data_IF_733914956057
#
_entry.id   IF_733914956057
#
_cell.length_a   1.000
_cell.length_b   1.000
_cell.length_c   1.000
_cell.angle_alpha   90.00
_cell.angle_beta   90.00
_cell.angle_gamma   90.00
#
_symmetry.space_group_name_H-M   'P 1'
#
loop_
_entity.id
_entity.type
_entity.pdbx_description
1 polymer ?
2 non-polymer ?
3 water ?
#
# COMPACT_ATOMS: atom_id res chain seq x y z
N UNK A 6 27.80 9.84 9.63
CA UNK A 6 26.95 8.65 9.59
C UNK A 6 25.72 8.90 8.74
N UNK A 7 25.59 8.22 7.61
CA UNK A 7 24.37 8.43 6.87
C UNK A 7 23.31 7.39 7.26
N UNK A 8 22.10 7.72 6.90
CA UNK A 8 20.92 7.00 7.33
C UNK A 8 20.56 5.99 6.27
N UNK A 9 19.54 5.17 6.52
CA UNK A 9 19.05 4.25 5.49
C UNK A 9 18.43 4.98 4.32
N UNK A 10 18.24 4.22 3.25
CA UNK A 10 17.37 4.69 2.17
C UNK A 10 15.96 4.92 2.71
N UNK A 11 15.44 3.95 3.45
CA UNK A 11 14.17 4.14 4.15
C UNK A 11 14.08 3.21 5.35
N UNK A 12 13.31 3.63 6.33
CA UNK A 12 12.89 2.78 7.44
C UNK A 12 11.53 2.17 7.13
N UNK A 13 11.27 1.01 7.74
CA UNK A 13 9.98 0.38 7.57
C UNK A 13 9.94 -1.01 8.14
N UNK A 14 8.77 -1.63 7.97
CA UNK A 14 8.53 -3.00 8.40
C UNK A 14 8.77 -3.94 7.21
N UNK A 15 9.70 -4.86 7.36
CA UNK A 15 10.08 -5.79 6.31
C UNK A 15 9.48 -7.14 6.60
N UNK A 16 8.60 -7.60 5.70
CA UNK A 16 7.88 -8.86 5.94
C UNK A 16 8.84 -10.04 5.95
N UNK A 17 8.58 -11.00 6.83
CA UNK A 17 9.32 -12.25 6.77
C UNK A 17 9.07 -12.94 5.44
N UNK A 18 9.97 -13.88 5.11
CA UNK A 18 9.88 -14.56 3.83
C UNK A 18 8.53 -15.24 3.67
N UNK A 19 8.05 -15.86 4.75
CA UNK A 19 6.79 -16.59 4.68
C UNK A 19 5.61 -15.62 4.54
N UNK A 20 5.58 -14.56 5.35
CA UNK A 20 4.53 -13.55 5.22
C UNK A 20 4.57 -12.86 3.87
N UNK A 21 5.77 -12.56 3.36
CA UNK A 21 5.85 -11.93 2.05
C UNK A 21 5.21 -12.82 1.00
N UNK A 22 5.59 -14.09 0.96
CA UNK A 22 5.04 -14.99 -0.05
C UNK A 22 3.53 -15.08 0.06
N UNK A 23 3.02 -15.10 1.29
CA UNK A 23 1.58 -15.19 1.50
C UNK A 23 0.89 -13.96 0.93
N UNK A 24 1.40 -12.77 1.26
CA UNK A 24 0.76 -11.55 0.74
C UNK A 24 0.96 -11.40 -0.77
N UNK A 25 2.12 -11.82 -1.27
CA UNK A 25 2.37 -11.72 -2.70
C UNK A 25 1.39 -12.60 -3.46
N UNK A 26 1.18 -13.82 -2.99
CA UNK A 26 0.22 -14.69 -3.64
C UNK A 26 -1.19 -14.16 -3.53
N UNK A 27 -1.57 -13.62 -2.36
CA UNK A 27 -2.90 -13.01 -2.25
C UNK A 27 -3.08 -11.87 -3.25
N UNK A 28 -2.05 -11.05 -3.45
CA UNK A 28 -2.14 -9.94 -4.38
C UNK A 28 -2.31 -10.40 -5.82
N UNK A 29 -1.60 -11.45 -6.19
CA UNK A 29 -1.72 -11.99 -7.55
C UNK A 29 -3.12 -12.57 -7.81
N UNK A 30 -3.68 -13.34 -6.85
CA UNK A 30 -5.04 -13.87 -7.01
C UNK A 30 -6.04 -12.72 -7.14
N UNK A 31 -5.93 -11.69 -6.28
CA UNK A 31 -6.77 -10.52 -6.43
C UNK A 31 -6.66 -9.90 -7.84
N UNK A 32 -5.44 -9.70 -8.34
CA UNK A 32 -5.32 -9.09 -9.66
C UNK A 32 -5.96 -9.97 -10.74
N UNK A 33 -5.79 -11.29 -10.64
CA UNK A 33 -6.39 -12.20 -11.61
C UNK A 33 -7.92 -12.16 -11.53
N UNK A 34 -8.46 -12.21 -10.30
CA UNK A 34 -9.90 -12.21 -10.12
C UNK A 34 -10.52 -10.89 -10.55
N UNK A 35 -9.86 -9.78 -10.20
CA UNK A 35 -10.40 -8.47 -10.57
C UNK A 35 -10.43 -8.30 -12.09
N UNK A 36 -9.34 -8.66 -12.77
CA UNK A 36 -9.28 -8.52 -14.20
C UNK A 36 -10.32 -9.34 -14.94
N UNK A 37 -10.84 -10.37 -14.31
CA UNK A 37 -11.90 -11.19 -14.89
C UNK A 37 -13.29 -10.79 -14.48
N UNK A 38 -13.44 -9.85 -13.55
CA UNK A 38 -14.75 -9.47 -13.05
C UNK A 38 -15.47 -8.59 -14.08
N UNK A 39 -16.75 -8.90 -14.32
CA UNK A 39 -17.50 -8.22 -15.37
C UNK A 39 -17.55 -6.71 -15.17
N UNK A 40 -17.62 -6.26 -13.91
CA UNK A 40 -17.71 -4.82 -13.65
C UNK A 40 -16.39 -4.12 -13.99
N UNK A 41 -15.27 -4.77 -13.70
CA UNK A 41 -13.98 -4.20 -14.04
C UNK A 41 -13.80 -4.13 -15.56
N UNK A 42 -14.17 -5.22 -16.25
CA UNK A 42 -13.99 -5.25 -17.69
C UNK A 42 -14.84 -4.18 -18.38
N UNK A 43 -16.05 -3.92 -17.84
CA UNK A 43 -16.90 -2.89 -18.44
C UNK A 43 -16.29 -1.51 -18.33
N UNK A 44 -15.45 -1.29 -17.33
CA UNK A 44 -14.90 0.04 -17.07
C UNK A 44 -13.53 0.20 -17.67
N UNK A 45 -13.11 -0.72 -18.52
CA UNK A 45 -11.71 -0.72 -18.92
C UNK A 45 -11.28 0.57 -19.61
N UNK A 46 -12.21 1.35 -20.17
CA UNK A 46 -11.84 2.64 -20.76
C UNK A 46 -11.43 3.63 -19.68
N UNK A 47 -12.09 3.61 -18.50
CA UNK A 47 -11.71 4.44 -17.36
C UNK A 47 -10.37 4.05 -16.77
N UNK A 48 -9.67 3.09 -17.38
CA UNK A 48 -8.50 2.49 -16.78
C UNK A 48 -7.27 2.62 -17.66
N UNK A 49 -7.35 2.20 -18.92
CA UNK A 49 -6.30 2.49 -19.89
C UNK A 49 -6.77 3.59 -20.83
N UNK A 50 -5.82 4.15 -21.58
CA UNK A 50 -6.06 5.38 -22.36
C UNK A 50 -5.55 5.28 -23.79
N UNK A 51 -5.31 4.06 -24.30
CA UNK A 51 -4.89 3.89 -25.67
C UNK A 51 -5.82 2.99 -26.45
N UNK A 52 -5.27 2.09 -27.26
CA UNK A 52 -6.05 1.05 -27.93
C UNK A 52 -6.10 -0.22 -27.10
N UNK A 56 -10.52 -6.87 -26.03
CA UNK A 56 -10.01 -8.10 -25.41
C UNK A 56 -9.80 -7.86 -23.90
N UNK A 57 -8.99 -8.69 -23.28
CA UNK A 57 -8.87 -8.73 -21.83
C UNK A 57 -7.50 -8.22 -21.40
N UNK A 58 -7.48 -7.38 -20.36
CA UNK A 58 -6.21 -6.91 -19.77
C UNK A 58 -5.84 -7.82 -18.62
N UNK A 59 -4.63 -8.40 -18.66
CA UNK A 59 -4.12 -9.23 -17.56
C UNK A 59 -3.39 -8.30 -16.60
N UNK A 60 -4.00 -8.06 -15.44
CA UNK A 60 -3.48 -7.04 -14.53
C UNK A 60 -2.13 -7.45 -13.96
N UNK A 61 -1.86 -8.75 -13.90
CA UNK A 61 -0.53 -9.15 -13.42
C UNK A 61 0.55 -8.66 -14.38
N UNK A 62 0.27 -8.64 -15.70
CA UNK A 62 1.22 -8.05 -16.65
C UNK A 62 1.21 -6.52 -16.58
N UNK A 63 0.02 -5.93 -16.40
CA UNK A 63 -0.06 -4.48 -16.31
C UNK A 63 0.76 -3.91 -15.15
N UNK A 64 0.64 -4.50 -13.95
CA UNK A 64 1.44 -4.09 -12.78
C UNK A 64 2.76 -4.87 -12.69
N UNK A 65 3.51 -4.84 -13.78
CA UNK A 65 4.66 -5.71 -13.92
C UNK A 65 5.85 -5.30 -13.08
N UNK A 66 5.92 -4.03 -12.66
CA UNK A 66 7.06 -3.67 -11.81
C UNK A 66 6.66 -4.04 -10.38
N UNK A 67 7.00 -5.25 -9.98
CA UNK A 67 6.70 -5.72 -8.62
C UNK A 67 7.91 -5.55 -7.72
N UNK A 68 7.73 -5.26 -6.44
CA UNK A 68 8.88 -5.12 -5.52
C UNK A 68 9.77 -6.35 -5.55
N UNK A 69 11.08 -6.18 -5.71
CA UNK A 69 12.01 -7.30 -5.53
C UNK A 69 12.35 -7.49 -4.05
N UNK A 70 12.77 -8.70 -3.73
CA UNK A 70 13.01 -9.03 -2.33
C UNK A 70 11.70 -9.23 -1.59
N UNK A 71 11.75 -9.02 -0.29
CA UNK A 71 10.54 -9.17 0.49
C UNK A 71 9.69 -7.92 0.31
N UNK A 72 8.39 -8.09 0.52
CA UNK A 72 7.51 -6.94 0.59
C UNK A 72 7.75 -6.14 1.89
N UNK A 73 7.34 -4.89 1.90
CA UNK A 73 7.59 -4.04 3.05
C UNK A 73 6.55 -2.94 3.13
N UNK A 74 6.50 -2.34 4.33
CA UNK A 74 5.64 -1.19 4.65
C UNK A 74 6.56 -0.08 5.14
N UNK A 75 6.76 0.92 4.30
CA UNK A 75 7.65 2.01 4.65
C UNK A 75 7.01 2.90 5.71
N UNK A 76 7.83 3.37 6.63
CA UNK A 76 7.43 4.46 7.53
C UNK A 76 8.00 5.78 7.06
N UNK A 77 9.32 5.91 6.99
CA UNK A 77 9.96 7.16 6.60
C UNK A 77 10.98 6.94 5.49
N UNK A 78 10.75 7.54 4.34
CA UNK A 78 11.76 7.53 3.28
C UNK A 78 12.81 8.58 3.64
N UNK A 79 14.06 8.16 3.76
CA UNK A 79 15.14 9.03 4.21
C UNK A 79 16.15 9.43 3.13
N UNK A 80 16.33 8.61 2.10
CA UNK A 80 17.33 8.86 1.04
C UNK A 80 18.69 9.20 1.66
N UNK A 81 19.06 8.41 2.67
CA UNK A 81 20.37 8.45 3.32
C UNK A 81 20.58 9.70 4.15
N UNK A 82 19.54 10.50 4.37
CA UNK A 82 19.66 11.77 5.06
C UNK A 82 19.24 12.95 4.22
N UNK A 83 19.00 12.75 2.92
CA UNK A 83 18.69 13.85 2.02
C UNK A 83 17.22 14.23 1.97
N UNK A 84 16.32 13.36 2.41
CA UNK A 84 14.92 13.71 2.46
C UNK A 84 14.64 14.62 3.66
N UNK A 85 13.67 15.52 3.48
CA UNK A 85 13.23 16.36 4.58
C UNK A 85 12.72 15.52 5.74
N UNK A 86 13.10 15.91 6.97
CA UNK A 86 12.67 15.23 8.18
C UNK A 86 13.41 13.94 8.51
N UNK A 87 14.31 13.49 7.62
CA UNK A 87 15.01 12.22 7.79
C UNK A 87 15.79 12.17 9.09
N UNK A 88 16.67 13.15 9.35
CA UNK A 88 17.45 13.09 10.58
C UNK A 88 16.57 13.22 11.81
N UNK A 89 15.52 14.03 11.74
CA UNK A 89 14.64 14.16 12.88
C UNK A 89 13.91 12.84 13.18
N UNK A 90 13.48 12.14 12.14
CA UNK A 90 12.80 10.87 12.36
C UNK A 90 13.72 9.84 12.99
N UNK A 91 14.94 9.71 12.45
CA UNK A 91 15.85 8.64 12.86
C UNK A 91 16.37 8.80 14.28
N UNK A 92 16.39 10.02 14.81
CA UNK A 92 16.89 10.24 16.14
C UNK A 92 15.82 10.03 17.20
N UNK A 93 14.59 9.74 16.82
CA UNK A 93 13.55 9.45 17.79
C UNK A 93 13.86 8.21 18.62
N UNK A 94 13.59 8.31 19.93
CA UNK A 94 13.75 7.19 20.84
C UNK A 94 13.01 5.95 20.33
N UNK A 95 11.76 6.13 19.90
CA UNK A 95 10.94 4.97 19.55
C UNK A 95 11.54 4.25 18.34
N UNK A 96 12.12 5.00 17.41
CA UNK A 96 12.78 4.37 16.27
C UNK A 96 13.96 3.53 16.74
N UNK A 97 14.76 4.06 17.65
CA UNK A 97 15.90 3.26 18.09
C UNK A 97 15.45 2.06 18.93
N UNK A 98 14.41 2.23 19.74
CA UNK A 98 13.98 1.15 20.61
C UNK A 98 13.31 0.01 19.85
N UNK A 99 12.72 0.31 18.69
CA UNK A 99 12.00 -0.65 17.86
C UNK A 99 12.88 -1.28 16.77
N UNK A 100 14.13 -0.85 16.65
CA UNK A 100 14.97 -1.31 15.54
C UNK A 100 15.31 -2.78 15.73
N UNK A 101 14.88 -3.62 14.78
CA UNK A 101 15.03 -5.04 14.89
C UNK A 101 13.88 -5.75 15.58
N UNK A 102 12.86 -5.02 16.04
CA UNK A 102 11.72 -5.62 16.73
C UNK A 102 10.70 -6.17 15.73
N UNK A 103 10.04 -7.28 16.11
CA UNK A 103 8.99 -7.90 15.31
C UNK A 103 7.62 -7.30 15.61
N UNK A 104 6.83 -7.11 14.54
CA UNK A 104 5.48 -6.57 14.61
C UNK A 104 4.55 -7.42 13.76
N UNK A 105 3.25 -7.26 13.99
CA UNK A 105 2.19 -7.79 13.13
C UNK A 105 1.50 -6.62 12.45
N UNK A 106 1.45 -6.66 11.12
CA UNK A 106 0.74 -5.65 10.35
C UNK A 106 -0.59 -6.23 9.88
N UNK A 107 -1.64 -5.46 10.11
CA UNK A 107 -2.99 -5.81 9.69
C UNK A 107 -3.30 -5.21 8.32
N UNK A 108 -3.66 -6.06 7.37
CA UNK A 108 -4.01 -5.67 6.00
C UNK A 108 -5.52 -5.82 5.88
N UNK A 109 -6.21 -4.70 5.69
CA UNK A 109 -7.66 -4.72 5.66
C UNK A 109 -8.24 -4.72 4.24
N UNK A 110 -7.46 -4.35 3.23
CA UNK A 110 -7.99 -4.17 1.90
C UNK A 110 -6.86 -4.21 0.89
N UNK A 111 -7.18 -4.66 -0.30
CA UNK A 111 -6.29 -4.58 -1.44
C UNK A 111 -6.88 -3.59 -2.45
N UNK A 112 -6.03 -2.90 -3.22
CA UNK A 112 -6.55 -1.88 -4.14
C UNK A 112 -5.74 -1.81 -5.42
N UNK A 113 -6.40 -1.25 -6.45
CA UNK A 113 -5.84 -1.05 -7.78
C UNK A 113 -6.28 0.32 -8.27
N UNK A 114 -5.38 1.02 -8.97
CA UNK A 114 -5.67 2.21 -9.75
C UNK A 114 -4.96 2.02 -11.07
N UNK A 115 -5.15 2.93 -12.03
CA UNK A 115 -4.38 2.85 -13.28
C UNK A 115 -2.86 2.98 -13.10
N UNK A 116 -2.39 3.39 -11.93
CA UNK A 116 -0.95 3.52 -11.68
C UNK A 116 -0.36 2.43 -10.81
N UNK A 117 -1.08 1.93 -9.78
CA UNK A 117 -0.44 1.07 -8.78
C UNK A 117 -1.41 0.02 -8.26
N UNK A 118 -0.85 -1.00 -7.62
CA UNK A 118 -1.62 -1.99 -6.89
C UNK A 118 -0.99 -2.16 -5.51
N UNK A 119 -1.82 -2.24 -4.47
CA UNK A 119 -1.22 -2.46 -3.18
C UNK A 119 -2.19 -2.96 -2.15
N UNK A 120 -1.69 -2.98 -0.93
CA UNK A 120 -2.39 -3.49 0.24
C UNK A 120 -2.47 -2.37 1.25
N UNK A 121 -3.66 -2.16 1.81
CA UNK A 121 -3.83 -1.15 2.84
C UNK A 121 -3.48 -1.74 4.20
N UNK A 122 -2.61 -1.06 4.95
CA UNK A 122 -2.18 -1.47 6.28
C UNK A 122 -2.87 -0.58 7.31
N UNK A 123 -3.44 -1.21 8.36
CA UNK A 123 -4.06 -0.50 9.48
C UNK A 123 -3.17 -0.66 10.70
N UNK A 124 -2.46 0.40 11.05
CA UNK A 124 -1.47 0.36 12.12
C UNK A 124 -2.10 0.34 13.51
N UNK A 125 -1.50 -0.45 14.39
CA UNK A 125 -1.81 -0.41 15.82
C UNK A 125 -1.32 0.88 16.44
N UNK A 126 -1.75 1.16 17.67
CA UNK A 126 -1.29 2.40 18.33
C UNK A 126 0.22 2.39 18.53
N UNK A 127 0.80 1.23 18.87
CA UNK A 127 2.25 1.12 19.02
C UNK A 127 2.96 1.39 17.70
N UNK A 128 2.45 0.82 16.60
CA UNK A 128 3.04 1.06 15.29
C UNK A 128 2.90 2.50 14.84
N UNK A 129 1.80 3.17 15.20
CA UNK A 129 1.63 4.57 14.83
C UNK A 129 2.71 5.45 15.46
N UNK A 130 3.32 5.00 16.54
CA UNK A 130 4.37 5.82 17.16
C UNK A 130 5.57 5.92 16.22
N UNK A 131 5.73 4.94 15.33
CA UNK A 131 6.80 4.90 14.33
C UNK A 131 6.46 5.63 13.05
N UNK A 132 5.26 6.20 12.96
CA UNK A 132 4.86 6.90 11.76
C UNK A 132 5.39 8.33 11.81
N UNK A 133 5.97 8.84 10.74
CA UNK A 133 6.58 10.17 10.81
C UNK A 133 5.53 11.28 10.90
N UNK A 134 5.95 12.42 11.45
CA UNK A 134 5.17 13.65 11.42
C UNK A 134 6.10 14.81 11.01
N UNK A 135 6.04 15.23 9.75
CA UNK A 135 6.93 16.31 9.30
C UNK A 135 6.31 17.06 8.13
N UNK A 136 7.08 18.02 7.60
CA UNK A 136 6.65 18.83 6.47
C UNK A 136 6.43 17.99 5.21
N UNK A 137 7.15 16.87 5.07
CA UNK A 137 7.12 16.06 3.86
C UNK A 137 5.77 15.37 3.64
N UNK A 138 4.89 15.42 4.62
CA UNK A 138 3.54 14.90 4.50
C UNK A 138 2.84 15.48 3.27
N UNK A 139 2.26 14.64 2.39
CA UNK A 139 1.53 15.18 1.24
C UNK A 139 0.16 15.72 1.62
N UNK A 140 -0.43 16.48 0.68
CA UNK A 140 -1.70 17.12 0.98
C UNK A 140 -2.84 16.12 1.05
N UNK A 141 -2.81 15.03 0.29
CA UNK A 141 -3.94 14.11 0.36
C UNK A 141 -4.02 13.36 1.69
N UNK A 142 -2.99 13.47 2.54
CA UNK A 142 -3.09 12.92 3.89
C UNK A 142 -3.81 13.86 4.85
N UNK A 143 -4.12 15.08 4.41
CA UNK A 143 -4.85 16.04 5.23
C UNK A 143 -6.33 15.67 5.21
N UNK A 144 -6.95 15.66 6.38
CA UNK A 144 -8.34 15.24 6.53
C UNK A 144 -8.51 13.80 6.91
N UNK A 145 -7.46 13.01 6.84
CA UNK A 145 -7.46 11.61 7.23
C UNK A 145 -6.58 11.39 8.44
N UNK A 146 -6.85 10.36 9.24
CA UNK A 146 -6.04 10.15 10.43
C UNK A 146 -4.59 9.86 10.11
N UNK A 147 -3.68 10.23 10.98
CA UNK A 147 -2.27 9.90 10.79
C UNK A 147 -2.08 8.40 10.53
N UNK A 148 -1.11 8.08 9.66
CA UNK A 148 -0.84 6.69 9.30
C UNK A 148 -1.73 6.11 8.24
N UNK A 149 -2.68 6.87 7.70
CA UNK A 149 -3.58 6.34 6.69
C UNK A 149 -2.84 5.98 5.39
N UNK A 150 -1.68 6.59 5.13
CA UNK A 150 -0.85 6.27 3.96
C UNK A 150 -0.23 4.88 4.03
N UNK A 151 -0.23 4.25 5.20
CA UNK A 151 0.51 3.00 5.41
C UNK A 151 0.03 1.90 4.48
N UNK A 152 0.96 1.34 3.71
CA UNK A 152 0.57 0.41 2.67
C UNK A 152 1.74 -0.52 2.37
N UNK A 153 1.44 -1.57 1.64
CA UNK A 153 2.45 -2.43 0.98
C UNK A 153 2.22 -2.35 -0.52
N UNK A 154 3.25 -1.89 -1.27
CA UNK A 154 3.14 -1.89 -2.72
C UNK A 154 3.22 -3.31 -3.26
N UNK A 155 2.27 -3.67 -4.12
CA UNK A 155 2.30 -4.95 -4.83
C UNK A 155 2.75 -4.85 -6.28
N UNK A 156 2.56 -3.72 -6.93
CA UNK A 156 2.98 -3.57 -8.31
C UNK A 156 2.72 -2.17 -8.83
N UNK A 157 3.50 -1.74 -9.81
CA UNK A 157 3.36 -0.44 -10.47
C UNK A 157 3.30 -0.61 -11.98
N UNK A 158 2.57 0.28 -12.66
CA UNK A 158 2.68 0.39 -14.10
C UNK A 158 4.07 0.87 -14.49
N UNK A 159 4.42 0.65 -15.77
CA UNK A 159 5.79 0.80 -16.24
C UNK A 159 6.41 2.14 -15.92
N UNK A 160 5.68 3.24 -16.08
CA UNK A 160 6.31 4.54 -15.91
C UNK A 160 6.01 5.18 -14.56
N UNK A 161 5.57 4.40 -13.58
CA UNK A 161 5.15 4.88 -12.28
C UNK A 161 6.19 4.51 -11.23
N UNK A 162 6.46 5.42 -10.34
CA UNK A 162 7.36 5.13 -9.24
C UNK A 162 6.60 4.56 -8.05
N UNK A 163 7.23 3.64 -7.30
CA UNK A 163 6.53 2.93 -6.20
C UNK A 163 5.89 3.82 -5.15
N UNK A 164 6.45 4.99 -4.87
CA UNK A 164 5.90 5.90 -3.89
C UNK A 164 4.47 6.33 -4.26
N UNK A 165 4.13 6.28 -5.55
CA UNK A 165 2.78 6.59 -5.98
C UNK A 165 1.73 5.74 -5.27
N UNK A 166 2.11 4.54 -4.80
CA UNK A 166 1.11 3.64 -4.22
C UNK A 166 0.48 4.26 -3.00
N UNK A 167 1.26 4.96 -2.19
CA UNK A 167 0.72 5.54 -0.97
C UNK A 167 -0.17 6.73 -1.26
N UNK A 168 0.20 7.52 -2.28
CA UNK A 168 -0.64 8.63 -2.70
C UNK A 168 -1.95 8.10 -3.26
N UNK A 169 -1.90 7.01 -4.04
CA UNK A 169 -3.12 6.38 -4.55
C UNK A 169 -4.02 5.89 -3.42
N UNK A 170 -3.45 5.24 -2.41
CA UNK A 170 -4.27 4.78 -1.29
C UNK A 170 -4.93 5.95 -0.60
N UNK A 171 -4.18 7.03 -0.36
CA UNK A 171 -4.80 8.18 0.29
C UNK A 171 -5.97 8.72 -0.53
N UNK A 172 -5.80 8.78 -1.85
CA UNK A 172 -6.87 9.29 -2.70
C UNK A 172 -8.10 8.40 -2.60
N UNK A 173 -7.89 7.07 -2.51
CA UNK A 173 -9.01 6.15 -2.35
C UNK A 173 -9.70 6.37 -1.01
N UNK A 174 -8.91 6.61 0.04
CA UNK A 174 -9.49 6.78 1.38
C UNK A 174 -10.21 8.12 1.50
N UNK A 175 -9.82 9.12 0.71
CA UNK A 175 -10.59 10.37 0.64
C UNK A 175 -11.97 10.13 0.04
N UNK A 176 -12.06 9.23 -0.94
CA UNK A 176 -13.38 8.84 -1.46
C UNK A 176 -14.20 8.18 -0.37
N UNK A 177 -13.57 7.25 0.33
CA UNK A 177 -14.25 6.48 1.35
C UNK A 177 -14.70 7.36 2.49
N UNK A 178 -13.87 8.35 2.85
CA UNK A 178 -14.19 9.28 3.94
C UNK A 178 -15.59 9.85 3.75
N UNK A 179 -15.87 10.37 2.55
CA UNK A 179 -17.18 10.89 2.18
C UNK A 179 -18.20 9.87 1.71
N UNK A 180 -17.91 8.56 1.83
CA UNK A 180 -18.87 7.57 1.44
C UNK A 180 -18.96 7.33 -0.05
N UNK A 181 -18.09 7.95 -0.84
CA UNK A 181 -18.18 7.79 -2.29
C UNK A 181 -17.97 6.36 -2.74
N UNK A 182 -17.51 5.47 -1.86
CA UNK A 182 -17.42 4.07 -2.28
C UNK A 182 -18.80 3.48 -2.52
N UNK A 183 -19.81 3.95 -1.78
CA UNK A 183 -21.16 3.49 -1.96
C UNK A 183 -21.31 2.03 -1.59
N UNK A 184 -22.29 1.40 -2.18
CA UNK A 184 -22.44 -0.02 -1.96
C UNK A 184 -21.46 -0.75 -2.87
N UNK A 185 -21.07 -1.95 -2.42
CA UNK A 185 -20.17 -2.79 -3.19
C UNK A 185 -20.72 -3.05 -4.59
N UNK A 186 -19.89 -2.91 -5.62
CA UNK A 186 -20.39 -3.25 -6.95
C UNK A 186 -20.50 -4.76 -7.11
N UNK A 187 -19.74 -5.53 -6.32
CA UNK A 187 -19.80 -6.97 -6.44
C UNK A 187 -19.00 -7.66 -5.35
N UNK A 188 -18.71 -8.94 -5.56
CA UNK A 188 -18.00 -9.67 -4.54
C UNK A 188 -16.99 -10.60 -5.17
N UNK A 189 -15.85 -10.71 -4.52
CA UNK A 189 -14.86 -11.74 -4.79
C UNK A 189 -14.87 -12.73 -3.63
N UNK A 190 -14.24 -13.89 -3.79
CA UNK A 190 -14.34 -14.90 -2.71
C UNK A 190 -13.88 -14.40 -1.35
N UNK A 191 -12.93 -13.47 -1.28
CA UNK A 191 -12.41 -13.03 0.01
C UNK A 191 -12.89 -11.66 0.47
N UNK A 192 -13.83 -11.04 -0.24
CA UNK A 192 -14.40 -9.81 0.27
C UNK A 192 -15.24 -9.08 -0.75
N UNK A 193 -15.76 -7.93 -0.33
CA UNK A 193 -16.62 -7.13 -1.20
C UNK A 193 -15.79 -6.19 -2.06
N UNK A 194 -16.23 -5.98 -3.29
CA UNK A 194 -15.48 -5.20 -4.27
C UNK A 194 -16.15 -3.84 -4.48
N UNK A 195 -15.37 -2.76 -4.31
CA UNK A 195 -15.82 -1.39 -4.43
C UNK A 195 -15.19 -0.72 -5.64
N UNK A 196 -16.01 -0.03 -6.41
CA UNK A 196 -15.57 0.80 -7.51
C UNK A 196 -15.65 2.26 -7.08
N UNK A 197 -14.53 2.98 -7.11
CA UNK A 197 -14.52 4.37 -6.66
C UNK A 197 -14.48 5.34 -7.85
N UNK A 198 -14.64 4.83 -9.05
CA UNK A 198 -14.55 5.60 -10.27
C UNK A 198 -13.11 5.82 -10.69
N UNK A 199 -12.95 6.23 -11.94
CA UNK A 199 -11.66 6.68 -12.47
C UNK A 199 -10.60 5.59 -12.33
N UNK A 200 -11.02 4.34 -12.49
CA UNK A 200 -10.09 3.24 -12.51
C UNK A 200 -9.66 2.77 -11.14
N UNK A 201 -10.31 3.26 -10.09
CA UNK A 201 -9.94 2.93 -8.72
C UNK A 201 -10.83 1.81 -8.19
N UNK A 202 -10.21 0.77 -7.63
CA UNK A 202 -10.92 -0.40 -7.13
C UNK A 202 -10.35 -0.82 -5.78
N UNK A 203 -11.23 -1.26 -4.88
CA UNK A 203 -10.82 -1.69 -3.56
C UNK A 203 -11.56 -2.97 -3.17
N UNK A 204 -10.81 -3.99 -2.76
CA UNK A 204 -11.37 -5.23 -2.21
C UNK A 204 -11.26 -5.09 -0.70
N UNK A 205 -12.42 -4.96 -0.04
CA UNK A 205 -12.48 -4.91 1.43
C UNK A 205 -12.52 -6.34 1.94
N UNK A 206 -11.48 -6.76 2.64
CA UNK A 206 -11.36 -8.17 3.02
C UNK A 206 -12.35 -8.55 4.12
N UNK A 207 -13.06 -9.65 3.91
CA UNK A 207 -13.97 -10.17 4.92
C UNK A 207 -13.24 -10.36 6.24
N UNK A 208 -12.07 -11.00 6.17
CA UNK A 208 -11.17 -11.21 7.29
C UNK A 208 -9.83 -10.53 7.02
N UNK A 209 -9.40 -9.73 7.97
CA UNK A 209 -8.12 -9.07 7.83
C UNK A 209 -7.00 -10.10 7.74
N UNK A 210 -6.00 -9.77 6.92
CA UNK A 210 -4.78 -10.52 6.81
C UNK A 210 -3.79 -9.97 7.82
N UNK A 211 -3.02 -10.85 8.45
CA UNK A 211 -1.97 -10.42 9.38
C UNK A 211 -0.64 -10.92 8.86
N UNK A 212 0.37 -10.06 8.87
CA UNK A 212 1.68 -10.43 8.35
C UNK A 212 2.73 -10.07 9.39
N UNK A 213 3.73 -10.93 9.51
CA UNK A 213 4.83 -10.65 10.41
C UNK A 213 5.88 -9.85 9.67
N UNK A 214 6.46 -8.88 10.36
CA UNK A 214 7.42 -7.96 9.75
C UNK A 214 8.33 -7.41 10.82
N UNK A 215 9.56 -7.10 10.44
CA UNK A 215 10.60 -6.61 11.33
C UNK A 215 10.86 -5.16 10.98
N UNK A 216 10.87 -4.28 11.99
CA UNK A 216 11.17 -2.86 11.76
C UNK A 216 12.67 -2.66 11.65
N UNK A 217 13.14 -2.08 10.54
CA UNK A 217 14.57 -1.84 10.38
C UNK A 217 14.77 -0.84 9.26
N UNK A 218 16.03 -0.63 8.88
CA UNK A 218 16.40 0.28 7.80
C UNK A 218 16.98 -0.47 6.62
N UNK A 219 16.58 -0.06 5.42
CA UNK A 219 17.06 -0.63 4.17
C UNK A 219 18.06 0.32 3.52
N UNK A 220 19.17 -0.24 3.00
CA UNK A 220 20.22 0.61 2.46
C UNK A 220 20.43 0.52 0.96
N UNK A 221 19.95 -0.50 0.29
CA UNK A 221 19.97 -0.47 -1.17
C UNK A 221 21.22 -1.10 -1.78
X LIG B 1 6.92 4.78 0.16
X LIG B 1 6.11 5.67 0.57
X LIG B 1 8.12 5.07 -0.08
X LIG B 1 6.37 3.38 0.00
X LIG B 1 7.20 2.34 -0.76
X LIG B 1 7.36 1.20 0.12
X LIG B 1 6.53 1.80 -2.00
X LIG B 1 7.27 0.51 -2.32
X LIG B 1 6.86 -0.58 -1.92
X LIG B 1 8.36 0.52 -2.96
X LIG B 1 8.58 2.81 -1.18
X LIG B 1 8.69 3.56 -2.17
X LIG B 1 9.57 2.43 -0.51
X LIG B 1 6.20 2.98 1.01
X LIG B 1 5.40 3.46 -0.50
X LIG B 1 8.30 1.14 0.40
X LIG B 1 6.60 2.51 -2.83
X LIG B 1 5.47 1.60 -1.82
#
# INVERSE_FOLDING_TARGET
GGLEKDFLPLYFGWFLTKKSSETLRKAGQVFLEELGNHKAFKKELRHFISGDEPKEKLELVSYFGKRPPGVLHCTTKFCDYGKAAGAEEYAQQEVVKRSYGKAFKLSISALFVTPKTAGAQVVLTDQELQLWPSDLDKPSASEGLPPGSRAHVTLGCAADIQPVQTGLDLLDILQQVKGGSQGEAVGELPRGKLYSLGKGRWMLSLTKKMEVKAIFTGYYG
CIT C1 O1 O2 C2 C3 O7 C4 C5 O3 O4 C6 O5 O6 H21 H22 HO7 H41 H42
#
